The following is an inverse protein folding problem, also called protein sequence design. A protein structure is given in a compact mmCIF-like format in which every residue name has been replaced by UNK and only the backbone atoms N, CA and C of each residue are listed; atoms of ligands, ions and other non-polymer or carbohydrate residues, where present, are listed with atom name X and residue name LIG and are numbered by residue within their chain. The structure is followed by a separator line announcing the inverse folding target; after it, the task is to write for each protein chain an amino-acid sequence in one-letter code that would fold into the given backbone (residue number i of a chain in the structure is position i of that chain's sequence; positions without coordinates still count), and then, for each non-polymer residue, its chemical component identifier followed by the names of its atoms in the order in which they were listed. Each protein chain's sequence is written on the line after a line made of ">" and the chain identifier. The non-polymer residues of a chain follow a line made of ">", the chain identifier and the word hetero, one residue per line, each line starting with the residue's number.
data_IF_470915239797
#
_entry.id   IF_470915239797
#
_cell.length_a   1.000
_cell.length_b   1.000
_cell.length_c   1.000
_cell.angle_alpha   90.00
_cell.angle_beta   90.00
_cell.angle_gamma   90.00
#
_symmetry.space_group_name_H-M   'P 1'
#
loop_
_entity.id
_entity.type
_entity.pdbx_description
1 polymer ?
#
# COMPACT_ATOMS: atom_id res chain seq x y z
N UNK A 1 21.19 -18.18 -11.74
CA UNK A 1 20.60 -16.94 -10.76
C UNK A 1 19.88 -16.03 -11.73
N UNK A 2 18.90 -16.10 -12.42
CA UNK A 2 19.10 -14.61 -13.03
C UNK A 2 18.10 -13.55 -12.13
N UNK A 3 19.08 -11.77 -11.32
CA UNK A 3 18.67 -11.59 -10.25
C UNK A 3 17.11 -10.48 -10.60
N UNK A 4 16.67 -10.73 -11.59
CA UNK A 4 15.64 -9.71 -11.38
C UNK A 4 14.57 -11.14 -11.04
N UNK A 5 14.24 -12.34 -11.22
CA UNK A 5 13.55 -13.12 -10.63
C UNK A 5 13.40 -13.31 -9.25
N UNK A 6 14.96 -13.03 -8.39
CA UNK A 6 14.96 -13.25 -7.21
C UNK A 6 14.15 -12.44 -6.63
N UNK A 7 14.34 -11.18 -6.86
CA UNK A 7 14.01 -10.05 -6.07
C UNK A 7 12.69 -9.62 -6.30
N UNK A 8 11.91 -10.33 -7.64
CA UNK A 8 10.20 -10.40 -7.31
C UNK A 8 10.00 -11.49 -6.09
N UNK A 9 10.30 -12.40 -6.63
CA UNK A 9 10.39 -12.99 -5.27
C UNK A 9 10.08 -13.36 -4.12
N UNK A 10 11.18 -12.24 -3.60
CA UNK A 10 11.46 -11.54 -2.31
C UNK A 10 10.36 -10.73 -1.89
N UNK A 11 9.96 -10.01 -3.15
CA UNK A 11 8.57 -8.47 -2.95
C UNK A 11 7.72 -9.70 -2.67
N UNK A 12 7.44 -10.15 -3.26
CA UNK A 12 6.23 -11.15 -2.97
C UNK A 12 6.25 -12.00 -1.68
N UNK A 13 7.26 -12.67 -1.21
CA UNK A 13 7.31 -12.94 0.27
C UNK A 13 7.08 -11.90 1.45
N UNK A 14 7.61 -10.85 1.05
CA UNK A 14 7.64 -9.35 2.14
C UNK A 14 6.43 -9.15 2.02
N UNK A 15 5.48 -9.16 0.89
CA UNK A 15 4.30 -8.61 1.13
C UNK A 15 3.20 -9.57 1.80
N UNK A 16 3.12 -11.22 1.46
CA UNK A 16 2.55 -11.80 2.38
C UNK A 16 2.93 -11.95 3.47
N UNK A 17 3.75 -11.58 4.24
CA UNK A 17 4.33 -12.27 5.55
C UNK A 17 4.06 -10.68 6.03
N UNK A 18 4.00 -9.35 5.57
CA UNK A 18 3.73 -8.00 5.92
C UNK A 18 1.66 -8.37 6.39
N UNK A 19 0.87 -8.98 4.86
CA UNK A 19 -0.41 -9.30 4.81
C UNK A 19 -0.39 -9.96 6.18
N UNK A 20 0.38 -11.28 6.49
CA UNK A 20 -0.07 -11.74 7.44
C UNK A 20 -0.37 -11.04 8.85
N UNK A 21 0.73 -10.67 8.90
CA UNK A 21 1.24 -10.18 10.44
C UNK A 21 0.56 -8.77 10.41
N UNK A 22 0.04 -8.08 10.21
CA UNK A 22 -0.91 -6.48 9.84
C UNK A 22 -2.25 -7.33 10.23
N UNK A 23 -2.92 -8.43 9.36
CA UNK A 23 -4.35 -9.02 9.84
C UNK A 23 -4.23 -9.75 10.91
N UNK A 24 -3.38 -9.87 11.69
CA UNK A 24 -3.53 -10.19 12.85
C UNK A 24 -3.73 -9.38 14.06
N UNK A 25 -3.83 -7.99 13.32
CA UNK A 25 -3.91 -6.69 14.02
C UNK A 25 -5.18 -6.43 14.60
N UNK A 26 -5.25 -6.52 15.35
CA UNK A 26 -6.98 -6.40 15.90
C UNK A 26 -7.54 -4.78 15.96
N UNK A 27 -8.69 -4.40 15.76
CA UNK A 27 -8.95 -2.57 15.11
C UNK A 27 -8.95 -1.99 16.28
N UNK A 28 -9.05 -2.68 17.24
CA UNK A 28 -9.03 -2.02 18.94
C UNK A 28 -7.91 -1.50 19.54
N UNK A 29 -6.58 -2.40 18.45
CA UNK A 29 -5.16 -1.77 19.40
C UNK A 29 -4.41 -0.83 19.62
N UNK A 30 -4.68 -0.07 20.93
CA UNK A 30 -4.43 1.74 21.00
C UNK A 30 -2.77 2.02 19.85
N UNK A 31 -2.50 1.11 19.51
CA UNK A 31 -0.99 1.23 18.33
C UNK A 31 -1.19 0.85 16.56
N UNK A 32 -3.35 0.37 16.55
CA UNK A 32 -3.40 0.33 15.32
C UNK A 32 -2.89 1.00 14.16
N UNK A 33 -2.81 2.60 14.42
CA UNK A 33 -2.20 3.43 13.89
C UNK A 33 -1.11 2.86 12.88
N UNK A 34 0.17 2.35 13.38
CA UNK A 34 1.10 2.01 13.12
C UNK A 34 1.60 1.48 11.94
N UNK A 35 0.24 0.25 11.52
CA UNK A 35 -0.01 -0.25 10.19
C UNK A 35 -0.21 0.33 8.99
N UNK A 36 -0.46 1.88 9.11
CA UNK A 36 -0.76 2.80 8.41
C UNK A 36 0.24 2.94 6.86
N UNK A 37 1.34 2.85 6.76
CA UNK A 37 2.16 3.28 6.04
C UNK A 37 2.44 1.81 5.43
N UNK A 38 2.60 0.48 6.38
CA UNK A 38 2.89 -0.89 6.14
C UNK A 38 1.47 -1.33 5.08
N UNK A 39 0.66 -0.91 5.26
CA UNK A 39 -0.76 -0.92 4.74
C UNK A 39 -0.49 -0.25 3.41
N UNK A 40 -0.82 0.76 3.59
CA UNK A 40 -0.02 1.17 1.63
C UNK A 40 0.84 1.06 1.47
N UNK A 41 1.95 0.20 1.81
CA UNK A 41 3.10 0.03 1.11
C UNK A 41 2.69 -1.20 0.27
N UNK A 42 1.94 -2.13 0.90
CA UNK A 42 1.78 -3.21 0.37
C UNK A 42 0.63 -3.16 -0.89
N UNK A 43 -0.46 -2.23 -0.74
CA UNK A 43 -1.06 -1.70 -1.45
C UNK A 43 -0.67 -1.13 -3.23
N UNK A 44 -0.17 -0.12 -2.49
CA UNK A 44 0.85 0.45 -3.35
C UNK A 44 1.68 -0.48 -4.77
N UNK A 45 2.45 -1.43 -4.05
CA UNK A 45 3.64 -2.15 -4.67
C UNK A 45 2.71 -3.70 -5.68
N UNK A 46 1.75 -3.77 -5.03
CA UNK A 46 1.08 -5.51 -5.56
C UNK A 46 0.69 -4.24 -6.81
N UNK A 47 0.67 -5.79 -7.69
CA UNK A 47 -0.59 -5.46 -9.12
C UNK A 47 -1.83 -6.65 -8.71
N UNK A 48 -1.84 -7.22 -7.98
CA UNK A 48 -3.20 -8.02 -7.27
C UNK A 48 -4.18 -7.22 -7.00
N UNK A 49 -5.27 -7.27 -7.61
CA UNK A 49 -6.64 -6.14 -6.91
C UNK A 49 -6.91 -7.10 -5.45
N UNK A 50 -6.80 -8.34 -5.29
CA UNK A 50 -7.21 -8.58 -3.51
C UNK A 50 -6.25 -7.93 -3.05
N UNK A 51 -5.37 -7.64 -3.03
CA UNK A 51 -3.87 -7.44 -2.30
C UNK A 51 -4.56 -6.15 -2.01
N UNK A 52 -4.70 -5.10 -2.98
CA UNK A 52 -4.97 -4.17 -3.17
C UNK A 52 -6.13 -3.45 -2.13
N UNK A 53 -6.85 -3.90 -2.22
CA UNK A 53 -8.53 -4.04 -2.29
C UNK A 53 -8.24 -4.36 -0.64
N UNK A 54 -7.03 -5.58 0.15
CA UNK A 54 -7.24 -5.84 1.23
C UNK A 54 -6.60 -4.34 2.09
N UNK A 55 -5.49 -3.68 1.41
CA UNK A 55 -4.51 -2.42 1.88
C UNK A 55 -6.18 -1.18 1.92
N UNK A 56 -6.68 -1.40 1.07
CA UNK A 56 -8.06 -0.18 1.50
C UNK A 56 -8.75 -0.58 2.23
N UNK A 57 -9.45 -2.03 2.84
CA UNK A 57 -10.26 -2.30 3.92
C UNK A 57 -9.24 -1.77 5.07
N UNK A 58 -7.61 -1.93 5.46
CA UNK A 58 -7.00 -1.52 6.44
C UNK A 58 -7.13 -0.07 6.59
N UNK A 59 -7.50 1.05 5.51
CA UNK A 59 -7.20 2.13 5.84
C UNK A 59 -8.22 2.63 5.52
N UNK A 60 -9.96 2.18 5.32
CA UNK A 60 -11.06 2.58 5.40
C UNK A 60 -10.81 1.66 7.11
N UNK A 61 -10.92 1.14 7.68
CA UNK A 61 -11.10 0.35 9.03
C UNK A 61 -10.14 1.79 10.15
N UNK A 62 -8.70 2.21 9.31
CA UNK A 62 -8.13 3.15 10.62
C UNK A 62 -8.80 4.74 10.08
N UNK A 63 -9.41 4.83 9.27
CA UNK A 63 -10.64 6.55 9.18
C UNK A 63 -11.62 6.22 10.08
N UNK A 64 -12.45 5.07 10.23
CA UNK A 64 -13.23 4.94 10.94
C UNK A 64 -12.99 4.67 12.19
N UNK A 65 -11.65 4.64 13.23
CA UNK A 65 -11.18 4.84 14.47
C UNK A 65 -10.34 6.47 14.76
N UNK A 66 -10.28 6.76 13.54
CA UNK A 66 -8.97 7.89 13.46
C UNK A 66 -9.31 8.87 12.01
N UNK A 67 -10.16 9.85 11.74
CA UNK A 67 -10.43 10.66 10.68
C UNK A 67 -9.43 11.37 10.30
N UNK A 68 -7.92 11.17 10.05
CA UNK A 68 -6.89 11.67 10.11
C UNK A 68 -7.06 11.99 8.51
N UNK A 69 -6.98 13.51 8.19
CA UNK A 69 -7.37 13.82 6.65
C UNK A 69 -6.39 12.82 5.64
N UNK A 70 -5.06 12.65 6.19
CA UNK A 70 -4.13 11.76 5.27
C UNK A 70 -4.50 10.44 4.55
N UNK A 71 -5.28 9.81 5.42
CA UNK A 71 -5.73 8.43 5.57
C UNK A 71 -7.10 8.47 4.24
N UNK A 72 -7.60 9.45 3.76
CA UNK A 72 -8.49 9.65 2.40
C UNK A 72 -7.69 10.24 1.44
N UNK A 73 -6.71 10.74 1.49
CA UNK A 73 -5.51 10.77 0.47
C UNK A 73 -4.50 9.75 0.26
N UNK A 74 -4.35 8.84 0.90
CA UNK A 74 -3.60 7.34 0.96
C UNK A 74 -4.64 6.65 0.25
N UNK A 75 -5.95 6.81 0.66
CA UNK A 75 -6.71 5.70 -0.28
C UNK A 75 -7.16 6.62 -1.70
N UNK A 76 -7.33 7.78 -2.03
CA UNK A 76 -7.06 7.89 -3.30
C UNK A 76 -6.11 7.92 -4.07
N UNK A 77 -4.75 8.41 -3.63
CA UNK A 77 -3.79 8.15 -4.20
C UNK A 77 -3.51 6.31 -4.85
N UNK A 78 -4.07 5.36 -3.54
CA UNK A 78 -3.94 4.17 -3.90
C UNK A 78 -4.98 3.31 -4.95
N UNK A 79 -6.15 4.02 -5.22
CA UNK A 79 -6.81 3.61 -5.88
C UNK A 79 -6.48 4.19 -7.59
N UNK A 80 -5.85 5.44 -7.69
CA UNK A 80 -5.03 6.22 -8.96
C UNK A 80 -3.76 4.73 -9.03
N UNK A 81 -3.13 4.42 -8.53
CA UNK A 81 -1.67 3.70 -8.35
C UNK A 81 -2.25 2.23 -9.13
N UNK A 82 -3.81 1.78 -8.78
CA UNK A 82 -4.14 0.80 -9.20
C UNK A 82 -4.83 0.39 -10.43
N UNK A 83 -5.11 1.82 -10.95
CA UNK A 83 -5.73 2.02 -12.43
C UNK A 83 -4.52 2.42 -13.38
N UNK A 84 -3.45 2.13 -13.18
CA UNK A 84 -2.36 2.20 -13.59
C UNK A 84 -1.80 0.81 -14.46
N UNK A 85 -1.77 0.78 -15.76
CA UNK A 85 -1.13 -0.02 -16.31
C UNK A 85 0.60 0.34 -16.35
N UNK A 86 1.47 -0.57 -15.08
CA UNK A 86 2.79 -0.28 -15.16
C UNK A 86 3.33 -1.12 -16.08
N UNK A 87 3.14 -1.90 -17.03
CA UNK A 87 3.55 -2.75 -18.30
C UNK A 87 3.19 -1.58 -19.33
N UNK A 88 2.63 0.16 -19.31
CA UNK A 88 3.13 0.98 -20.01
C UNK A 88 3.74 2.41 -19.58
N UNK A 89 4.26 2.04 -18.09
CA UNK A 89 4.77 3.49 -17.27
C UNK A 89 6.22 3.28 -17.81
N UNK A 90 7.02 2.23 -18.55
CA UNK A 90 8.53 2.14 -18.77
C UNK A 90 9.26 1.84 -17.38
N UNK A 91 8.64 1.12 -16.86
CA UNK A 91 9.24 0.79 -14.92
C UNK A 91 9.45 1.46 -14.00
N UNK A 92 8.64 2.61 -14.04
CA UNK A 92 8.43 3.65 -13.27
C UNK A 92 7.74 2.86 -11.61
N UNK A 93 8.83 2.75 -10.73
CA UNK A 93 8.17 2.85 -9.31
C UNK A 93 7.13 3.77 -9.23
N UNK A 94 6.09 2.79 -8.47
CA UNK A 94 4.87 4.04 -7.55
C UNK A 94 5.70 4.68 -6.68
N UNK A 95 6.45 4.78 -5.97
CA UNK A 95 7.23 6.28 -5.58
C UNK A 95 7.44 7.23 -6.18
N UNK A 96 7.62 7.01 -7.53
CA UNK A 96 7.85 8.50 -8.68
C UNK A 96 6.48 8.98 -9.14
N UNK A 97 5.63 7.97 -9.26
CA UNK A 97 4.25 8.57 -9.57
C UNK A 97 3.55 9.37 -8.35
N UNK A 98 3.64 9.05 -7.50
CA UNK A 98 3.19 9.88 -5.97
C UNK A 98 3.81 10.63 -5.96
N UNK A 99 5.03 11.05 -6.36
CA UNK A 99 5.87 11.87 -6.27
C UNK A 99 5.92 12.94 -7.47
N UNK A 100 5.26 12.64 -8.63
CA UNK A 100 5.21 13.52 -9.60
C UNK A 100 3.16 13.97 -9.76
N UNK A 101 2.59 12.97 -9.00
CA UNK A 101 1.18 13.17 -9.06
C UNK A 101 0.61 14.17 -7.45
N UNK A 102 1.27 13.85 -6.91
CA UNK A 102 1.03 14.61 -5.11
C UNK A 102 2.14 15.24 -4.49
N UNK A 103 2.05 16.68 -4.83
CA UNK A 103 3.25 17.52 -4.16
C UNK A 103 3.21 17.15 -2.05
N UNK A 104 1.77 17.01 -2.19
CA UNK A 104 1.54 16.94 -0.56
C UNK A 104 0.94 16.16 -0.24
N UNK A 105 1.39 14.20 -0.59
CA UNK A 105 1.29 13.42 -0.38
C UNK A 105 2.57 13.13 1.40
N UNK A 106 1.49 12.69 2.25
CA UNK A 106 2.01 12.44 3.38
C UNK A 106 1.25 11.52 4.06
N UNK A 107 2.06 10.08 4.36
CA UNK A 107 1.81 9.14 5.35
C UNK A 107 2.82 9.35 7.05
N UNK A 108 2.49 9.30 7.77
CA UNK A 108 3.22 9.21 8.97
C UNK A 108 3.21 8.11 9.74
#
# INVERSE_FOLDING_TARGET
>A
MNPLHDSDMVGEVLASSAIQHISSIPDHEPNFKVITWPSFVVGADSDEAATREWAMGRLRQLATCWPWGFLYKAMDTLERLGCLNYDKSGGRSWVHVVKESEPDFLIV
#
